data_IF_757223801663
#
_entry.id   IF_757223801663
#
_cell.length_a   1.000
_cell.length_b   1.000
_cell.length_c   1.000
_cell.angle_alpha   90.00
_cell.angle_beta   90.00
_cell.angle_gamma   90.00
#
_symmetry.space_group_name_H-M   'P 1'
#
loop_
_entity.id
_entity.type
_entity.pdbx_description
1 polymer ?
#
# COMPACT_ATOMS: atom_id res chain seq x y z
N UNK A 1 10.10 6.93 -26.50
CA UNK A 1 10.91 7.86 -24.78
C UNK A 1 11.08 6.22 -24.23
N UNK A 2 12.07 6.84 -23.22
CA UNK A 2 12.56 5.95 -22.47
C UNK A 2 11.92 5.74 -20.98
N UNK A 3 12.04 4.39 -20.59
CA UNK A 3 11.34 3.20 -19.57
C UNK A 3 11.56 4.19 -17.98
N UNK A 4 12.89 5.00 -18.11
CA UNK A 4 12.85 5.55 -17.13
C UNK A 4 12.41 7.44 -16.80
N UNK A 5 12.76 7.57 -18.38
CA UNK A 5 11.96 9.23 -18.68
C UNK A 5 10.22 9.15 -18.37
N UNK A 6 9.60 8.25 -19.12
CA UNK A 6 8.32 7.91 -18.26
C UNK A 6 8.09 8.14 -17.47
N UNK A 7 8.94 7.03 -16.13
CA UNK A 7 9.10 6.76 -14.67
C UNK A 7 8.79 8.61 -14.45
N UNK A 8 9.71 9.65 -14.82
CA UNK A 8 10.22 10.53 -14.23
C UNK A 8 9.11 11.05 -14.17
N UNK A 9 8.31 11.17 -15.59
CA UNK A 9 7.65 12.32 -16.15
C UNK A 9 5.93 11.65 -15.22
N UNK A 10 5.38 10.88 -15.15
CA UNK A 10 4.27 10.26 -14.21
C UNK A 10 4.63 10.70 -13.17
N UNK A 11 5.63 10.83 -12.79
CA UNK A 11 6.14 11.41 -11.26
C UNK A 11 5.81 12.86 -11.24
N UNK A 12 6.52 13.06 -12.02
CA UNK A 12 6.80 14.52 -11.90
C UNK A 12 5.36 15.27 -11.93
N UNK A 13 4.41 14.84 -12.69
CA UNK A 13 2.85 15.16 -13.12
C UNK A 13 1.85 15.14 -11.86
N UNK A 14 2.38 13.94 -10.95
CA UNK A 14 1.47 13.76 -9.88
C UNK A 14 1.89 14.12 -8.77
N UNK A 15 3.35 14.51 -8.36
CA UNK A 15 4.13 15.19 -7.37
C UNK A 15 3.88 16.86 -7.22
N UNK A 16 3.73 17.35 -8.76
CA UNK A 16 3.19 18.67 -9.22
C UNK A 16 1.55 19.24 -8.76
N UNK A 17 0.75 18.18 -8.97
CA UNK A 17 -0.16 18.36 -7.98
C UNK A 17 0.19 18.60 -6.73
N UNK A 18 0.62 18.25 -5.54
CA UNK A 18 0.75 17.97 -4.55
C UNK A 18 1.23 19.86 -3.87
N UNK A 19 2.07 20.54 -5.24
CA UNK A 19 2.69 21.88 -4.96
C UNK A 19 1.03 22.82 -5.09
N UNK A 20 0.38 22.48 -6.57
CA UNK A 20 -0.75 23.06 -6.80
C UNK A 20 -1.84 23.03 -6.03
N UNK A 21 -1.63 21.87 -5.14
CA UNK A 21 -3.34 21.53 -4.63
C UNK A 21 -3.06 21.16 -2.99
N UNK A 22 -1.92 22.18 -2.70
CA UNK A 22 -1.14 22.25 -1.15
C UNK A 22 -2.12 21.80 0.24
N UNK A 23 -3.75 22.09 -0.07
CA UNK A 23 -4.50 22.20 0.59
C UNK A 23 -5.10 20.56 1.11
N UNK A 24 -4.54 19.51 -0.02
CA UNK A 24 -4.68 18.47 0.30
C UNK A 24 -3.56 17.56 0.81
N UNK A 25 -2.24 18.31 1.31
CA UNK A 25 -1.25 17.63 1.50
C UNK A 25 -1.31 17.76 2.62
N UNK A 26 -2.10 17.94 4.12
CA UNK A 26 -2.15 17.26 5.15
C UNK A 26 -3.24 15.93 5.68
N UNK A 27 -4.11 15.87 4.46
CA UNK A 27 -4.97 14.76 4.35
C UNK A 27 -3.91 13.84 3.25
N UNK A 28 -3.29 13.91 2.84
CA UNK A 28 -2.20 12.62 2.18
C UNK A 28 -1.38 12.43 2.78
N UNK A 29 -0.69 13.35 3.73
CA UNK A 29 0.16 12.60 5.06
C UNK A 29 -0.58 11.75 5.87
N UNK A 30 -1.55 12.41 6.67
CA UNK A 30 -2.06 11.74 7.39
C UNK A 30 -2.25 10.00 6.83
N UNK A 31 -2.98 10.12 5.22
CA UNK A 31 -3.27 8.86 4.92
C UNK A 31 -1.87 8.10 4.87
N UNK A 32 -0.63 8.49 4.50
CA UNK A 32 0.55 7.86 4.37
C UNK A 32 1.51 7.37 5.65
N UNK A 33 0.70 8.30 6.92
CA UNK A 33 1.41 8.04 8.25
C UNK A 33 0.24 7.18 9.22
N UNK A 34 -0.75 7.44 8.92
CA UNK A 34 -2.12 6.48 9.93
C UNK A 34 -2.29 5.49 9.20
N UNK A 35 -2.70 5.20 8.03
CA UNK A 35 -3.70 4.14 7.00
C UNK A 35 -2.61 2.74 8.02
N UNK A 36 -1.71 2.75 8.06
CA UNK A 36 -0.97 1.36 8.33
C UNK A 36 -2.06 0.75 9.98
N UNK A 37 -1.76 1.47 10.87
CA UNK A 37 -2.56 1.86 12.34
C UNK A 37 -3.92 1.48 12.35
N UNK A 38 -4.36 2.18 11.13
CA UNK A 38 -6.30 2.17 10.67
C UNK A 38 -6.52 0.41 10.43
N UNK A 39 -5.64 0.02 9.61
CA UNK A 39 -5.36 -1.29 8.72
C UNK A 39 -5.14 -2.39 10.02
N UNK A 40 -4.30 -2.22 10.75
CA UNK A 40 -3.83 -2.75 12.07
C UNK A 40 -4.95 -3.18 12.79
N UNK A 41 -6.35 -2.06 13.18
CA UNK A 41 -7.15 -1.50 14.22
C UNK A 41 -8.29 -2.76 13.99
N UNK A 42 -8.56 -2.51 11.99
CA UNK A 42 -9.44 -3.29 11.07
C UNK A 42 -8.96 -4.76 11.57
N UNK A 43 -8.21 -4.80 11.57
CA UNK A 43 -7.46 -6.72 11.62
C UNK A 43 -7.59 -7.17 13.06
N UNK A 44 -7.65 -6.51 14.06
CA UNK A 44 -7.71 -6.49 15.45
C UNK A 44 -9.12 -6.89 15.90
N UNK A 45 -10.38 -6.02 15.01
CA UNK A 45 -11.29 -6.07 14.79
C UNK A 45 -11.97 -7.45 14.39
N UNK A 46 -11.62 -7.53 13.07
CA UNK A 46 -12.42 -8.80 12.40
C UNK A 46 -11.72 -10.29 13.35
N UNK A 47 -10.24 -10.04 14.09
CA UNK A 47 -10.47 -11.05 14.86
C UNK A 47 -10.77 -11.67 16.35
N UNK A 48 -10.88 -10.13 16.58
CA UNK A 48 -12.21 -10.27 18.27
C UNK A 48 -13.30 -10.55 17.81
N UNK A 49 -14.12 -9.85 17.03
CA UNK A 49 -15.36 -9.54 17.15
C UNK A 49 -15.91 -10.71 15.81
N UNK A 50 -15.37 -10.64 14.88
CA UNK A 50 -15.19 -11.93 13.74
C UNK A 50 -15.27 -13.33 13.88
N UNK A 51 -15.99 -13.99 13.01
CA UNK A 51 -16.66 -15.66 12.93
C UNK A 51 -14.95 -16.24 12.81
N UNK A 52 -15.09 -17.58 12.87
CA UNK A 52 -14.10 -18.62 12.52
C UNK A 52 -13.39 -18.20 11.05
N UNK A 53 -14.20 -18.06 10.35
CA UNK A 53 -14.49 -17.27 8.94
C UNK A 53 -13.55 -15.97 8.27
N UNK A 54 -14.38 -15.07 9.55
CA UNK A 54 -13.37 -13.50 9.68
C UNK A 54 -11.65 -14.04 9.66
N UNK A 55 -11.39 -14.74 11.62
CA UNK A 55 -10.35 -15.29 11.30
C UNK A 55 -9.52 -15.93 10.98
N UNK A 56 -10.12 -16.90 9.86
CA UNK A 56 -9.19 -17.20 8.68
C UNK A 56 -9.13 -16.57 7.71
N UNK A 57 -9.33 -15.84 6.93
CA UNK A 57 -9.57 -14.72 5.94
C UNK A 57 -8.47 -13.67 6.58
N UNK A 58 -7.99 -13.57 7.83
CA UNK A 58 -6.87 -12.55 8.57
C UNK A 58 -5.84 -13.03 8.62
N UNK A 59 -5.92 -14.22 8.85
CA UNK A 59 -4.63 -15.47 8.75
C UNK A 59 -4.01 -15.71 7.30
N UNK A 60 -5.11 -16.02 6.37
CA UNK A 60 -4.63 -15.68 5.05
C UNK A 60 -4.36 -14.82 4.19
N UNK A 61 -4.66 -13.36 4.99
CA UNK A 61 -4.74 -11.91 4.43
C UNK A 61 -3.27 -11.75 5.00
N UNK A 62 -2.61 -12.27 6.13
CA UNK A 62 -1.12 -11.99 7.14
C UNK A 62 0.05 -13.34 6.59
N UNK A 63 -0.21 -14.00 5.98
CA UNK A 63 0.30 -14.82 5.52
C UNK A 63 0.70 -14.29 3.84
N UNK A 64 -0.41 -14.25 2.87
CA UNK A 64 -0.12 -13.56 2.10
C UNK A 64 0.93 -12.41 1.80
N UNK A 65 0.60 -11.53 3.38
CA UNK A 65 1.50 -10.26 3.48
C UNK A 65 2.83 -10.59 3.45
N UNK A 66 2.75 -11.47 4.28
CA UNK A 66 4.38 -12.11 4.71
C UNK A 66 5.27 -12.64 3.44
N UNK A 67 4.49 -13.45 2.88
CA UNK A 67 5.22 -13.91 1.74
C UNK A 67 5.92 -13.24 0.75
N UNK A 68 4.50 -11.72 -0.13
CA UNK A 68 5.02 -10.33 -0.34
C UNK A 68 6.26 -9.83 0.18
N UNK A 69 5.83 -9.64 0.86
CA UNK A 69 6.90 -8.59 1.91
C UNK A 69 8.53 -9.52 1.61
N UNK A 70 8.60 -10.95 2.02
CA UNK A 70 9.86 -11.73 1.87
C UNK A 70 10.16 -11.46 0.39
N UNK A 71 9.44 -11.61 -0.90
CA UNK A 71 9.48 -11.67 -2.73
C UNK A 71 10.08 -10.15 -2.17
N UNK A 72 9.31 -9.25 -1.95
CA UNK A 72 9.54 -7.93 -2.08
C UNK A 72 10.88 -7.57 -1.90
N UNK A 73 11.45 -7.92 -0.48
CA UNK A 73 12.65 -7.56 -0.36
C UNK A 73 14.05 -8.07 -0.88
N UNK A 74 13.74 -9.60 -1.05
CA UNK A 74 14.42 -10.55 -2.18
C UNK A 74 14.74 -9.41 -3.87
N UNK A 75 13.46 -8.94 -4.32
CA UNK A 75 13.27 -8.00 -5.43
C UNK A 75 14.43 -7.36 -5.51
N UNK A 76 14.13 -6.55 -4.06
CA UNK A 76 15.06 -5.31 -4.05
C UNK A 76 16.44 -5.27 -3.85
N UNK A 77 16.66 -6.59 -3.54
CA UNK A 77 18.47 -7.12 -3.53
C UNK A 77 19.50 -6.74 -4.89
N UNK A 78 17.60 -7.06 -6.13
CA UNK A 78 18.10 -6.97 -7.39
C UNK A 78 17.88 -5.90 -8.28
N UNK A 79 17.43 -5.37 -7.70
CA UNK A 79 16.90 -3.54 -7.66
C UNK A 79 16.96 -2.90 -7.34
N UNK A 80 18.12 -2.08 -7.44
CA UNK A 80 18.32 -1.08 -7.04
C UNK A 80 17.83 0.55 -7.17
N UNK A 81 16.58 0.88 -6.84
CA UNK A 81 15.92 2.12 -7.51
C UNK A 81 15.96 3.29 -6.21
N UNK A 82 16.44 4.46 -6.37
CA UNK A 82 16.50 5.39 -5.25
C UNK A 82 15.23 6.34 -5.37
N UNK A 83 14.35 6.46 -4.09
CA UNK A 83 13.51 7.39 -4.26
C UNK A 83 13.57 8.97 -4.87
N UNK A 84 12.44 8.96 -5.48
CA UNK A 84 12.90 10.46 -6.47
C UNK A 84 13.33 11.59 -5.54
N UNK A 85 13.11 11.77 -4.06
CA UNK A 85 13.85 13.08 -3.43
C UNK A 85 15.01 12.85 -3.23
N UNK A 86 15.90 12.20 -3.69
CA UNK A 86 17.42 11.68 -3.57
C UNK A 86 17.75 12.13 -4.98
N UNK A 87 17.43 11.79 -5.96
CA UNK A 87 17.53 12.10 -7.27
C UNK A 87 17.42 13.31 -8.47
N UNK A 88 15.99 13.45 -7.99
CA UNK A 88 15.33 14.99 -8.55
C UNK A 88 15.54 15.64 -7.94
N UNK A 89 15.69 17.17 -8.74
CA UNK A 89 15.60 18.65 -7.98
C UNK A 89 14.16 19.14 -7.57
N UNK A 90 13.69 19.63 -6.41
CA UNK A 90 12.76 20.35 -6.78
C UNK A 90 11.50 19.53 -6.58
N UNK A 91 11.44 18.16 -5.94
CA UNK A 91 11.07 17.11 -4.88
C UNK A 91 9.40 18.20 -3.95
N UNK A 92 8.62 17.88 -4.06
CA UNK A 92 7.61 18.03 -3.02
C UNK A 92 7.74 16.66 -1.87
N UNK A 93 8.58 17.00 -1.23
CA UNK A 93 8.64 15.90 -0.31
C UNK A 93 6.99 16.04 1.46
N UNK A 94 6.55 15.71 1.39
CA UNK A 94 5.91 15.46 2.03
C UNK A 94 5.88 14.86 3.60
N UNK A 95 6.39 14.06 2.91
CA UNK A 95 6.82 13.18 4.73
C UNK A 95 8.29 12.94 4.87
N UNK A 96 8.90 13.26 5.57
CA UNK A 96 10.69 12.84 5.86
C UNK A 96 10.40 11.47 6.27
N UNK A 97 11.53 11.16 5.38
CA UNK A 97 11.90 9.89 4.87
C UNK A 97 13.50 9.53 4.27
N UNK A 98 14.31 8.82 5.19
CA UNK A 98 15.63 8.51 5.01
C UNK A 98 15.31 7.93 3.30
N UNK A 99 16.80 7.75 2.69
CA UNK A 99 17.37 7.53 1.35
C UNK A 99 17.58 6.04 1.56
N UNK A 100 16.69 5.58 0.61
CA UNK A 100 16.76 3.84 0.58
C UNK A 100 16.63 3.26 -0.57
N UNK A 101 16.25 2.32 -1.02
CA UNK A 101 15.63 1.19 -2.18
C UNK A 101 14.20 1.65 -1.99
N UNK A 102 13.40 2.25 -3.28
CA UNK A 102 12.14 2.33 -3.38
C UNK A 102 11.75 1.57 -3.95
N UNK A 103 12.11 0.26 -4.18
CA UNK A 103 11.62 -1.09 -4.69
C UNK A 103 11.64 -2.11 -4.19
N UNK A 104 11.03 -2.50 -4.07
CA UNK A 104 9.46 -2.14 -4.01
C UNK A 104 8.66 -1.67 -2.95
N UNK A 105 7.61 -0.77 -3.12
CA UNK A 105 6.93 -0.22 -1.89
C UNK A 105 6.58 -0.64 -0.96
N UNK A 106 6.83 -1.05 0.15
CA UNK A 106 6.36 -1.78 1.78
C UNK A 106 5.05 -1.38 1.69
N UNK A 107 4.54 0.02 1.43
CA UNK A 107 3.17 0.14 2.01
C UNK A 107 2.70 -0.15 0.91
N UNK A 108 2.62 -0.66 -0.02
CA UNK A 108 2.33 -0.88 -1.65
C UNK A 108 2.05 -2.66 -1.12
N UNK A 109 2.90 -3.06 -1.08
CA UNK A 109 2.80 -4.47 -0.67
C UNK A 109 1.69 -4.45 0.35
N UNK A 110 1.76 -4.06 1.60
CA UNK A 110 1.17 -4.39 2.82
C UNK A 110 -0.39 -4.10 2.63
N UNK A 111 -0.87 -3.04 2.01
CA UNK A 111 -2.18 -2.36 1.44
C UNK A 111 -2.56 -3.83 0.18
N UNK A 112 -1.97 -3.78 -0.57
CA UNK A 112 -2.47 -4.58 -1.50
C UNK A 112 -2.83 -6.07 -1.04
N UNK A 113 -1.82 -6.71 -1.03
CA UNK A 113 -1.61 -8.27 -0.07
C UNK A 113 -2.90 -8.72 0.87
N UNK A 114 -3.19 -7.20 2.13
CA UNK A 114 -4.04 -7.59 2.60
C UNK A 114 -5.62 -7.59 1.80
N UNK A 115 -5.74 -6.25 1.01
CA UNK A 115 -6.94 -5.82 0.26
C UNK A 115 -7.20 -6.77 -0.42
N UNK A 116 -6.02 -7.42 -1.32
CA UNK A 116 -6.63 -8.20 -2.15
C UNK A 116 -6.97 -10.02 -1.68
N UNK A 117 -6.12 -9.96 -0.47
CA UNK A 117 -6.58 -10.88 0.33
C UNK A 117 -8.10 -10.97 0.42
N UNK A 118 -8.73 -10.30 1.42
CA UNK A 118 -10.17 -9.84 1.69
C UNK A 118 -11.22 -10.10 0.63
N UNK A 119 -10.66 -9.21 -0.51
CA UNK A 119 -11.53 -8.69 -1.99
C UNK A 119 -12.00 -10.65 -1.94
N UNK A 120 -10.87 -11.47 -1.99
CA UNK A 120 -10.82 -12.93 -2.70
C UNK A 120 -11.61 -13.80 -2.21
N UNK A 121 -11.33 -13.98 -0.51
CA UNK A 121 -11.96 -14.21 0.24
C UNK A 121 -13.78 -14.13 0.37
N UNK A 122 -14.08 -12.53 -0.03
CA UNK A 122 -15.50 -12.07 -0.20
C UNK A 122 -16.12 -12.35 -1.39
N UNK A 123 -15.46 -12.26 -2.52
CA UNK A 123 -15.94 -12.98 -3.84
C UNK A 123 -16.28 -14.28 -3.51
N UNK A 124 -15.52 -15.40 -3.09
CA UNK A 124 -15.74 -16.66 -2.98
C UNK A 124 -16.96 -16.38 -2.59
N UNK A 125 -17.47 -15.96 -1.13
CA UNK A 125 -18.56 -16.01 -0.22
C UNK A 125 -19.61 -15.55 -0.70
N UNK A 126 -19.75 -14.74 -1.60
CA UNK A 126 -21.21 -14.48 -2.27
C UNK A 126 -21.31 -15.40 -3.91
N UNK A 127 -20.46 -15.46 -4.48
CA UNK A 127 -20.59 -16.70 -4.98
C UNK A 127 -21.05 -17.97 -4.62
N UNK A 128 -21.19 -18.12 -3.16
CA UNK A 128 -21.68 -19.34 -2.80
C UNK A 128 -23.12 -18.87 -2.41
N UNK A 129 -23.92 -17.60 -2.52
CA UNK A 129 -25.14 -17.10 -2.14
C UNK A 129 -25.22 -16.01 -0.71
N UNK A 130 -23.74 -15.25 -0.35
CA UNK A 130 -24.13 -14.75 1.15
C UNK A 130 -23.79 -13.70 0.94
N UNK A 131 -24.71 -12.74 -0.14
CA UNK A 131 -24.25 -11.31 -0.03
C UNK A 131 -24.58 -10.76 1.32
N UNK A 132 -23.44 -10.30 2.22
CA UNK A 132 -23.46 -9.18 3.24
C UNK A 132 -22.87 -7.89 2.17
N UNK A 133 -23.85 -7.29 2.01
CA UNK A 133 -23.43 -5.86 1.52
C UNK A 133 -23.12 -4.93 3.01
N UNK A 134 -21.56 -4.43 3.26
CA UNK A 134 -21.44 -3.42 4.04
C UNK A 134 -19.95 -3.13 3.79
N UNK A 135 -20.63 -1.46 2.45
CA UNK A 135 -20.01 -0.70 2.45
C UNK A 135 -21.17 0.53 2.41
#
# INVERSE_FOLDING_TARGET
MSFSQFNIDIFRALNDLGKQYSFLNPAIVFLAEYMVYIFALIILAYWFTGSRKSRMMVIQAMVAFVIAEVIGKIAGKFHLNYQPFAVLPDVNKLVDHAVDNSFPSDHTILFFSICFSFWLVRKKLDGYGLYLHFV
#
